data_IF_277158967768
#
_entry.id   IF_277158967768
#
_cell.length_a   1.000
_cell.length_b   1.000
_cell.length_c   1.000
_cell.angle_alpha   90.00
_cell.angle_beta   90.00
_cell.angle_gamma   90.00
#
_symmetry.space_group_name_H-M   'P 1'
#
loop_
_entity.id
_entity.type
_entity.pdbx_description
1 polymer ?
#
# COMPACT_ATOMS: atom_id res chain seq x y z
N UNK A 1 23.30 2.56 10.11
CA UNK A 1 22.37 1.26 10.03
C UNK A 1 21.13 1.70 10.26
N UNK A 2 20.00 2.26 9.13
CA UNK A 2 19.01 2.64 9.09
C UNK A 2 17.90 1.50 9.66
N UNK A 3 17.71 1.64 10.80
CA UNK A 3 16.36 0.65 11.23
C UNK A 3 14.57 0.89 10.49
N UNK A 4 14.51 0.12 9.78
CA UNK A 4 13.26 0.51 8.72
C UNK A 4 12.31 -0.13 9.56
N UNK A 5 11.56 0.52 10.57
CA UNK A 5 10.04 0.10 11.05
C UNK A 5 8.97 0.72 9.86
N UNK A 6 8.59 -0.17 8.49
CA UNK A 6 7.62 -0.01 7.95
C UNK A 6 6.57 -0.64 8.30
N UNK A 7 5.60 0.60 8.54
CA UNK A 7 4.15 0.54 8.18
C UNK A 7 3.66 0.56 6.42
N UNK A 8 2.91 -0.81 5.67
CA UNK A 8 2.78 -0.81 4.83
C UNK A 8 1.20 -1.36 4.23
N UNK A 9 0.62 -0.19 3.68
CA UNK A 9 -0.65 -0.52 3.36
C UNK A 9 -0.40 -1.02 1.65
N UNK A 10 -0.20 -2.25 1.37
CA UNK A 10 -0.47 -2.62 0.37
C UNK A 10 -1.58 -2.62 -0.66
N UNK A 11 -2.47 -1.84 -1.73
CA UNK A 11 -3.75 -1.62 -2.07
C UNK A 11 -3.81 -2.39 -3.57
N UNK A 12 -3.63 -3.46 -3.16
CA UNK A 12 -4.04 -4.20 -4.12
C UNK A 12 -5.01 -4.99 -4.90
N UNK A 13 -5.40 -4.72 -5.85
CA UNK A 13 -6.69 -5.49 -6.80
C UNK A 13 -6.35 -6.67 -7.07
N UNK A 14 -6.67 -7.72 -7.06
CA UNK A 14 -6.88 -9.31 -6.97
C UNK A 14 -7.03 -9.59 -8.25
N UNK A 15 -6.17 -10.97 -9.23
CA UNK A 15 -6.82 -11.73 -10.27
C UNK A 15 -6.16 -12.90 -9.29
N UNK A 16 -7.16 -14.04 -9.05
CA UNK A 16 -7.13 -15.37 -8.66
C UNK A 16 -5.88 -15.92 -8.10
N UNK A 17 -4.90 -15.12 -7.97
CA UNK A 17 -3.40 -16.06 -7.34
C UNK A 17 -3.31 -15.42 -6.35
N UNK A 18 -3.64 -15.58 -5.14
CA UNK A 18 -3.16 -15.68 -3.66
C UNK A 18 -1.86 -15.90 -3.15
N UNK A 19 -1.27 -16.94 -3.79
CA UNK A 19 0.47 -17.32 -3.64
C UNK A 19 1.07 -15.73 -3.70
N UNK A 20 0.62 -15.51 -4.48
CA UNK A 20 1.94 -13.92 -4.90
C UNK A 20 1.98 -12.93 -4.18
N UNK A 21 1.11 -12.77 -3.60
CA UNK A 21 0.62 -11.62 -2.63
C UNK A 21 1.73 -12.06 -1.14
N UNK A 22 1.76 -13.24 -0.63
CA UNK A 22 2.64 -13.44 0.63
C UNK A 22 3.71 -13.59 -0.10
N UNK A 23 3.99 -13.65 -1.35
CA UNK A 23 5.74 -13.18 -0.87
C UNK A 23 6.25 -11.54 -0.77
N UNK A 24 5.47 -10.63 -0.86
CA UNK A 24 5.62 -9.46 0.10
C UNK A 24 5.96 -9.18 1.35
N UNK A 25 4.94 -9.26 2.10
CA UNK A 25 5.64 -9.30 3.33
C UNK A 25 6.82 -10.61 3.94
N UNK A 26 6.36 -11.60 2.92
CA UNK A 26 7.38 -12.55 3.22
C UNK A 26 9.05 -12.20 2.93
N UNK A 27 8.91 -11.18 1.88
CA UNK A 27 10.55 -10.35 1.02
C UNK A 27 10.57 -9.31 1.95
N UNK A 28 9.52 -8.75 2.64
CA UNK A 28 10.01 -7.54 3.91
C UNK A 28 10.54 -8.11 4.86
N UNK A 29 10.05 -9.13 5.43
CA UNK A 29 10.19 -10.24 6.98
C UNK A 29 11.74 -10.33 6.32
N UNK A 30 12.16 -10.76 5.06
CA UNK A 30 13.40 -11.61 4.79
C UNK A 30 14.44 -10.39 4.89
N UNK A 31 13.69 -9.18 4.45
CA UNK A 31 14.61 -7.82 4.67
C UNK A 31 15.39 -7.49 6.11
N UNK A 32 14.25 -7.60 6.59
CA UNK A 32 14.71 -7.33 7.99
C UNK A 32 15.84 -8.19 8.71
N UNK A 33 15.73 -9.49 8.23
CA UNK A 33 16.60 -10.82 8.48
C UNK A 33 18.08 -10.45 7.60
N UNK A 34 18.07 -9.65 6.88
CA UNK A 34 19.69 -9.26 6.22
C UNK A 34 20.79 -8.80 6.95
N UNK A 35 20.58 -8.60 8.05
CA UNK A 35 21.87 -8.75 9.12
C UNK A 35 22.48 -9.91 9.15
N UNK A 36 22.01 -10.92 9.31
CA UNK A 36 22.26 -12.06 9.47
C UNK A 36 22.41 -13.43 8.63
N UNK A 37 23.12 -13.79 7.57
CA UNK A 37 23.24 -14.48 6.78
C UNK A 37 22.67 -15.81 6.97
N UNK A 38 23.08 -16.36 8.47
CA UNK A 38 22.21 -17.99 8.67
C UNK A 38 20.88 -17.49 9.08
N UNK A 39 20.42 -16.79 9.72
CA UNK A 39 18.98 -16.26 10.25
C UNK A 39 18.02 -16.75 8.93
N UNK A 40 18.14 -16.92 7.72
CA UNK A 40 17.20 -17.11 6.42
C UNK A 40 16.50 -18.55 6.80
N UNK A 41 17.80 -19.41 7.41
CA UNK A 41 17.55 -20.68 7.01
C UNK A 41 16.65 -21.48 8.89
N UNK A 42 16.03 -20.51 9.47
CA UNK A 42 15.46 -20.82 11.04
C UNK A 42 14.47 -20.30 10.88
N UNK A 43 13.46 -21.45 10.74
CA UNK A 43 11.70 -21.06 10.57
C UNK A 43 11.57 -20.08 11.81
N UNK A 44 12.15 -20.17 12.92
CA UNK A 44 11.56 -19.99 14.00
C UNK A 44 11.38 -18.29 14.14
N UNK A 45 12.95 -17.93 13.55
CA UNK A 45 13.31 -16.40 13.11
C UNK A 45 12.56 -15.84 11.76
N UNK A 46 12.22 -16.57 10.85
CA UNK A 46 11.25 -16.31 9.97
C UNK A 46 9.65 -15.94 10.40
N UNK A 47 9.58 -16.60 11.44
CA UNK A 47 7.85 -16.83 11.97
C UNK A 47 7.57 -15.90 12.71
N UNK A 48 8.60 -15.11 13.50
CA UNK A 48 8.97 -13.95 14.24
C UNK A 48 9.00 -12.72 13.55
N UNK A 49 9.20 -13.04 12.73
CA UNK A 49 9.75 -11.22 11.19
C UNK A 49 8.26 -11.11 10.03
N UNK A 50 7.69 -12.10 10.32
CA UNK A 50 6.18 -12.50 9.79
C UNK A 50 5.33 -11.99 10.79
N UNK A 51 5.64 -12.54 12.54
CA UNK A 51 4.88 -11.61 13.05
C UNK A 51 4.59 -10.23 13.36
N UNK A 52 6.04 -9.80 13.70
CA UNK A 52 6.14 -8.28 13.19
C UNK A 52 5.77 -7.64 12.40
N UNK A 53 5.59 -8.23 11.29
CA UNK A 53 5.16 -7.42 9.74
C UNK A 53 3.75 -7.51 9.87
N UNK A 54 3.15 -8.43 10.74
CA UNK A 54 1.51 -8.77 10.74
C UNK A 54 0.70 -7.49 11.25
N UNK A 55 1.31 -6.91 12.13
CA UNK A 55 0.79 -5.68 12.64
C UNK A 55 1.21 -4.64 11.72
N UNK A 56 1.99 -4.33 10.72
CA UNK A 56 2.32 -3.09 10.53
C UNK A 56 2.19 -3.37 8.54
N UNK A 57 1.51 -4.24 7.98
CA UNK A 57 1.33 -5.22 6.50
C UNK A 57 -0.14 -5.20 6.42
N UNK A 58 -0.66 -4.08 5.64
CA UNK A 58 -2.27 -4.60 5.08
C UNK A 58 -2.41 -4.70 4.16
N UNK A 59 -2.85 -5.61 3.58
CA UNK A 59 -3.85 -6.10 1.86
C UNK A 59 -4.82 -5.61 1.78
N UNK A 60 -5.15 -4.53 1.13
CA UNK A 60 -6.62 -4.40 0.84
C UNK A 60 -7.02 -5.25 -1.00
N UNK A 61 -7.88 -6.52 -0.51
CA UNK A 61 -8.29 -6.52 -2.01
C UNK A 61 -9.59 -6.76 -2.45
N UNK A 62 -9.99 -7.33 -3.47
CA UNK A 62 -11.53 -7.57 -3.92
C UNK A 62 -11.62 -8.56 -3.42
N UNK A 63 -13.18 -8.84 -2.85
CA UNK A 63 -13.42 -9.80 -1.82
C UNK A 63 -13.36 -11.10 -3.54
N UNK A 64 -13.71 -12.26 -2.78
CA UNK A 64 -13.96 -13.71 -3.72
C UNK A 64 -12.52 -14.15 -4.79
N UNK A 65 -11.50 -12.76 -4.27
CA UNK A 65 -10.31 -13.09 -5.27
C UNK A 65 -9.12 -14.24 -4.63
N UNK A 66 -9.11 -14.24 -3.43
CA UNK A 66 -8.22 -14.80 -3.20
C UNK A 66 -8.57 -16.51 -2.66
N UNK A 67 -7.23 -17.33 -3.43
CA UNK A 67 -7.02 -18.57 -3.30
C UNK A 67 -6.44 -19.06 -2.66
N UNK A 68 -6.67 -19.56 -0.90
CA UNK A 68 -6.22 -19.59 -0.33
C UNK A 68 -5.25 -21.19 -0.49
N UNK A 69 -3.90 -21.29 -0.88
CA UNK A 69 -3.37 -22.99 -1.08
C UNK A 69 -3.35 -23.75 0.42
N UNK A 70 -3.09 -24.73 0.10
CA UNK A 70 -4.05 -25.65 1.22
C UNK A 70 -2.39 -26.34 2.11
N UNK A 71 -1.40 -25.85 1.63
CA UNK A 71 0.03 -26.32 2.33
C UNK A 71 0.90 -25.56 3.39
N UNK A 72 0.77 -25.40 4.43
CA UNK A 72 1.44 -24.98 5.23
C UNK A 72 0.74 -23.74 5.82
N UNK A 73 -0.13 -24.21 7.24
CA UNK A 73 -1.73 -23.64 8.00
C UNK A 73 -0.65 -22.64 8.58
N UNK A 74 0.18 -22.58 9.47
CA UNK A 74 0.90 -21.78 10.23
C UNK A 74 1.56 -20.31 9.78
N UNK A 75 1.98 -20.17 8.77
CA UNK A 75 2.75 -18.83 7.73
C UNK A 75 1.27 -18.56 7.05
N UNK A 76 0.46 -19.09 6.61
CA UNK A 76 -0.81 -18.41 6.50
C UNK A 76 -1.67 -17.63 6.75
N UNK A 77 -1.61 -18.63 7.86
CA UNK A 77 -2.48 -17.98 9.67
C UNK A 77 -1.96 -16.32 9.77
N UNK A 78 -0.82 -16.10 9.90
CA UNK A 78 -0.63 -14.82 10.48
C UNK A 78 -0.39 -13.82 9.14
N UNK A 79 -0.53 -14.49 7.51
CA UNK A 79 -0.72 -13.76 6.46
C UNK A 79 -2.31 -13.21 6.17
N UNK A 80 -3.17 -14.52 6.37
CA UNK A 80 -4.67 -14.01 6.25
C UNK A 80 -4.90 -12.77 7.16
N UNK A 81 -4.03 -12.53 8.33
CA UNK A 81 -4.69 -11.59 9.49
C UNK A 81 -4.30 -10.35 8.71
N UNK A 82 -3.36 -10.13 7.85
CA UNK A 82 -2.88 -9.10 7.23
C UNK A 82 -4.02 -8.70 5.64
N UNK A 83 -4.60 -9.64 5.27
CA UNK A 83 -5.72 -9.61 3.67
C UNK A 83 -7.03 -8.99 4.53
N UNK A 84 -7.00 -8.03 4.09
CA UNK A 84 -8.96 -7.11 4.42
C UNK A 84 -9.48 -7.46 3.38
N UNK A 85 -10.34 -8.11 3.12
CA UNK A 85 -11.49 -7.90 2.03
C UNK A 85 -12.42 -6.69 1.85
N UNK A 86 -12.28 -6.59 0.58
CA UNK A 86 -13.21 -5.16 0.59
C UNK A 86 -14.22 -5.12 -0.78
N UNK A 87 -15.43 -4.48 -0.88
CA UNK A 87 -15.79 -4.58 -1.95
C UNK A 87 -15.63 -2.73 -2.13
N UNK A 88 -16.18 -2.75 -3.94
CA UNK A 88 -16.10 -1.77 -4.14
C UNK A 88 -17.74 -0.78 -3.81
N UNK A 89 -17.50 0.54 -3.36
CA UNK A 89 -18.54 1.42 -2.62
C UNK A 89 -19.77 1.66 -4.11
N UNK A 90 -19.33 1.08 -5.20
CA UNK A 90 -20.36 1.08 -6.45
C UNK A 90 -21.10 -0.60 -6.48
N UNK A 91 -22.09 -1.13 -6.17
CA UNK A 91 -22.30 -2.29 -6.72
C UNK A 91 -22.12 -3.17 -7.61
N UNK A 92 -22.10 -1.91 -8.67
CA UNK A 92 -21.49 -3.05 -9.88
C UNK A 92 -20.03 -2.42 -10.49
N UNK A 93 -19.13 -2.20 -8.90
CA UNK A 93 -17.87 -1.48 -9.56
C UNK A 93 -16.59 -2.90 -9.22
N UNK A 94 -15.99 -2.85 -8.88
CA UNK A 94 -14.67 -3.59 -8.80
C UNK A 94 -13.74 -3.19 -8.20
N UNK A 95 -13.10 -3.37 -6.97
CA UNK A 95 -11.81 -2.70 -6.62
C UNK A 95 -10.68 -3.03 -6.57
N UNK A 96 -9.90 -2.34 -7.95
CA UNK A 96 -9.20 -2.21 -8.47
C UNK A 96 -7.76 -1.34 -8.41
N UNK A 97 -7.52 -1.10 -7.30
CA UNK A 97 -6.35 0.10 -7.02
C UNK A 97 -5.07 -1.19 -7.43
N UNK A 98 -3.95 -0.74 -8.11
CA UNK A 98 -2.70 -1.10 -8.20
C UNK A 98 -1.73 0.13 -7.85
N UNK A 99 -2.19 0.19 -6.18
CA UNK A 99 -0.92 1.30 -5.38
C UNK A 99 -0.41 0.58 -4.47
N UNK A 100 0.64 1.08 -3.53
CA UNK A 100 1.23 1.14 -2.30
C UNK A 100 1.58 2.06 -1.67
N UNK A 101 0.97 2.29 -0.34
CA UNK A 101 1.87 3.38 0.67
C UNK A 101 2.42 3.13 1.13
N UNK A 102 3.92 3.28 1.50
CA UNK A 102 5.24 2.58 2.30
C UNK A 102 5.30 3.93 2.96
N UNK A 103 5.16 3.23 4.53
CA UNK A 103 5.96 4.72 5.40
C UNK A 103 7.28 4.04 6.01
N UNK A 104 8.05 4.84 6.00
CA UNK A 104 9.64 4.59 6.42
C UNK A 104 9.96 5.29 8.16
N UNK A 105 10.02 4.79 8.89
CA UNK A 105 11.10 5.54 9.96
C UNK A 105 12.72 4.99 10.24
N UNK A 106 13.21 6.02 11.08
CA UNK A 106 14.37 6.27 11.27
C UNK A 106 14.33 6.72 12.65
N UNK A 107 15.58 6.36 13.24
CA UNK A 107 15.69 6.34 14.89
C UNK A 107 16.43 7.94 14.97
N UNK A 108 17.03 8.33 13.68
CA UNK A 108 17.80 8.99 13.87
C UNK A 108 17.81 10.30 12.52
N UNK A 109 16.34 9.67 11.85
CA UNK A 109 16.22 10.49 10.49
C UNK A 109 14.24 10.77 9.99
N UNK A 110 14.48 11.48 9.33
CA UNK A 110 13.05 12.26 9.00
C UNK A 110 12.71 10.95 8.94
N UNK A 111 10.69 10.63 8.48
CA UNK A 111 9.90 9.98 8.58
C UNK A 111 9.59 10.00 6.78
N UNK A 112 10.06 8.82 6.22
CA UNK A 112 9.91 9.08 4.55
C UNK A 112 8.04 8.08 4.02
N UNK A 113 7.47 9.01 3.37
CA UNK A 113 6.65 7.99 2.72
C UNK A 113 6.97 7.94 1.13
N UNK A 114 6.07 6.92 1.11
CA UNK A 114 6.83 6.44 -0.69
C UNK A 114 5.26 6.06 -1.08
N UNK A 115 4.62 6.44 -2.25
CA UNK A 115 3.46 5.87 -2.68
C UNK A 115 3.92 5.51 -4.34
N UNK A 116 3.50 4.32 -4.61
CA UNK A 116 3.56 3.42 -5.85
C UNK A 116 2.37 3.57 -6.74
N UNK A 117 2.22 4.14 -7.76
CA UNK A 117 0.85 3.54 -8.98
C UNK A 117 1.08 2.81 -9.99
N UNK A 118 1.14 1.90 -9.98
CA UNK A 118 1.54 0.59 -11.18
C UNK A 118 0.40 0.34 -12.13
N UNK A 119 0.65 0.18 -13.32
CA UNK A 119 -0.04 -0.26 -14.31
C UNK A 119 -1.10 -1.88 -14.52
N UNK A 120 -0.35 -2.23 -14.06
CA UNK A 120 -0.59 -3.97 -13.71
C UNK A 120 -0.22 -4.28 -11.95
N UNK A 121 -0.91 -5.08 -11.44
CA UNK A 121 -1.03 -5.86 -10.35
C UNK A 121 0.82 -6.70 -10.55
N UNK A 122 1.51 -6.39 -9.25
CA UNK A 122 3.04 -7.26 -9.39
C UNK A 122 2.32 -9.01 -9.42
N UNK A 123 2.49 -9.25 -11.04
CA UNK A 123 3.01 -10.65 -10.97
C UNK A 123 4.16 -11.04 -11.45
N UNK A 124 4.24 -12.03 -11.65
CA UNK A 124 5.65 -12.88 -12.05
C UNK A 124 5.69 -13.28 -13.87
N UNK A 125 3.98 -12.44 -14.38
CA UNK A 125 4.25 -12.67 -15.72
C UNK A 125 5.11 -11.70 -16.30
N UNK A 126 5.93 -12.29 -17.46
CA UNK A 126 6.96 -11.26 -18.72
C UNK A 126 6.19 -10.58 -19.42
N UNK A 127 5.86 -9.43 -18.59
CA UNK A 127 4.78 -8.13 -18.85
C UNK A 127 5.33 -6.73 -19.29
N UNK A 128 5.20 -5.57 -19.98
CA UNK A 128 5.55 -4.66 -19.37
C UNK A 128 4.93 -4.02 -19.00
N UNK A 129 5.64 -2.99 -18.03
CA UNK A 129 4.66 -2.13 -16.53
C UNK A 129 5.69 -0.97 -16.62
N UNK A 130 4.82 -0.45 -16.01
CA UNK A 130 4.94 0.85 -15.46
C UNK A 130 4.74 1.07 -14.52
N UNK A 131 5.84 2.03 -13.26
CA UNK A 131 5.48 2.24 -11.38
C UNK A 131 5.24 3.75 -11.56
N UNK A 132 4.66 4.26 -11.74
CA UNK A 132 4.68 5.60 -10.90
C UNK A 132 5.32 5.53 -9.46
N UNK A 133 6.42 6.23 -9.54
CA UNK A 133 7.17 5.89 -7.56
C UNK A 133 6.88 7.98 -7.27
N UNK A 134 6.56 8.36 -5.94
CA UNK A 134 6.71 9.41 -5.09
C UNK A 134 6.88 9.18 -4.04
N UNK A 135 8.20 9.86 -3.89
CA UNK A 135 8.61 10.19 -2.39
C UNK A 135 8.59 11.68 -2.13
N UNK A 136 8.96 11.31 -0.69
CA UNK A 136 8.22 12.53 0.52
C UNK A 136 8.81 12.69 2.09
N UNK A 137 9.03 13.11 2.51
CA UNK A 137 9.37 13.51 4.06
C UNK A 137 8.29 14.03 4.60
N UNK A 138 7.56 14.16 5.94
CA UNK A 138 6.65 14.33 6.67
C UNK A 138 6.99 15.37 6.98
N UNK A 139 6.34 16.45 6.67
CA UNK A 139 6.90 17.95 7.37
C UNK A 139 6.03 18.44 8.29
N UNK A 140 5.50 19.43 8.85
CA UNK A 140 5.18 20.34 9.72
C UNK A 140 3.75 20.90 8.88
N UNK A 141 3.76 21.45 7.51
CA UNK A 141 2.57 21.51 6.88
C UNK A 141 1.73 20.57 6.13
N UNK A 142 0.05 21.25 6.22
CA UNK A 142 -0.46 20.19 5.40
C UNK A 142 -0.51 20.52 3.65
N UNK A 143 -0.54 19.68 2.87
CA UNK A 143 -0.67 19.54 1.26
C UNK A 143 -1.89 19.06 1.00
N UNK A 144 -2.49 20.17 0.40
CA UNK A 144 -3.98 19.90 0.25
C UNK A 144 -4.48 19.37 -0.65
N UNK A 145 -3.20 19.26 -1.73
CA UNK A 145 -3.29 18.21 -2.86
C UNK A 145 -3.20 16.76 -2.64
N UNK A 146 -2.17 16.55 -1.32
CA UNK A 146 -2.62 14.97 -0.87
C UNK A 146 -3.55 14.35 -0.25
N UNK A 147 -4.94 15.33 -0.18
CA UNK A 147 -6.59 15.64 0.11
C UNK A 147 -7.05 14.21 -0.24
N UNK A 148 -7.08 13.98 -1.49
CA UNK A 148 -7.64 12.39 -2.10
C UNK A 148 -7.10 11.59 -2.16
N UNK A 149 -5.39 11.43 -1.65
CA UNK A 149 -5.21 10.21 -1.21
C UNK A 149 -5.30 10.03 0.38
N UNK A 150 -5.19 10.44 0.79
CA UNK A 150 -5.74 11.01 2.19
C UNK A 150 -7.39 9.81 2.57
N UNK A 151 -8.05 10.76 2.01
CA UNK A 151 -9.68 10.31 1.94
C UNK A 151 -9.76 9.10 0.87
N UNK A 152 -9.08 8.40 0.15
CA UNK A 152 -8.80 7.35 -0.54
C UNK A 152 -8.19 6.07 0.63
N UNK A 153 -7.27 6.51 1.57
CA UNK A 153 -6.51 5.91 2.69
C UNK A 153 -7.86 5.64 3.77
N UNK A 154 -8.15 6.38 4.32
CA UNK A 154 -9.42 6.51 5.20
C UNK A 154 -10.72 5.85 4.70
N UNK A 155 -11.22 5.84 3.51
CA UNK A 155 -12.04 5.01 3.01
C UNK A 155 -11.94 3.49 2.61
N UNK A 156 -10.47 2.92 2.97
CA UNK A 156 -10.73 1.51 2.83
C UNK A 156 -10.85 0.68 3.89
N UNK A 157 -11.35 1.05 5.34
CA UNK A 157 -11.53 -0.23 6.57
C UNK A 157 -13.40 0.18 5.79
N UNK A 158 -13.65 0.78 5.62
CA UNK A 158 -15.52 1.50 5.19
C UNK A 158 -15.70 -0.04 4.34
N UNK A 159 -15.29 0.05 3.48
CA UNK A 159 -14.92 -1.13 2.25
C UNK A 159 -15.00 -2.41 2.82
N UNK A 160 -14.73 -2.79 3.84
CA UNK A 160 -14.18 -4.03 4.75
C UNK A 160 -15.73 -4.56 4.87
N UNK A 161 -16.03 -5.77 4.60
CA UNK A 161 -17.82 -6.74 5.04
C UNK A 161 -17.25 -7.40 6.98
N UNK A 162 -15.94 -7.01 7.16
CA UNK A 162 -15.81 -7.97 8.24
C UNK A 162 -15.21 -6.81 9.32
N UNK A 163 -15.27 -7.21 11.00
CA UNK A 163 -14.84 -6.09 12.12
C UNK A 163 -13.08 -6.07 11.68
N UNK A 164 -12.75 -4.85 11.41
CA UNK A 164 -11.49 -4.88 11.16
C UNK A 164 -10.54 -4.62 12.59
N UNK A 165 -9.97 -5.26 13.04
CA UNK A 165 -9.16 -4.96 14.30
C UNK A 165 -9.25 -3.07 14.66
N UNK A 166 -9.41 -2.42 15.82
CA UNK A 166 -8.94 -1.15 16.07
C UNK A 166 -7.76 -0.72 16.05
N UNK A 167 -6.40 -1.74 15.86
CA UNK A 167 -5.41 -0.91 15.81
C UNK A 167 -5.07 -1.07 14.31
N UNK A 168 -5.63 -1.61 13.99
CA UNK A 168 -5.39 -1.79 12.17
C UNK A 168 -6.39 -0.73 12.04
N UNK A 169 -6.93 -0.11 11.99
CA UNK A 169 -8.59 1.39 11.75
C UNK A 169 -6.91 2.55 12.32
N UNK A 170 -6.52 2.27 13.61
CA UNK A 170 -5.55 3.63 14.36
C UNK A 170 -4.42 4.03 13.08
N UNK A 171 -4.22 2.66 12.59
CA UNK A 171 -2.91 2.69 11.70
C UNK A 171 -3.22 2.90 10.61
N UNK A 172 -4.12 2.91 10.24
CA UNK A 172 -4.78 3.81 8.72
C UNK A 172 -4.94 5.22 8.47
N UNK A 173 -5.48 5.80 9.84
CA UNK A 173 -6.15 6.54 9.85
C UNK A 173 -4.57 7.75 10.35
N UNK A 174 -4.00 7.42 11.27
CA UNK A 174 -2.31 7.73 11.50
C UNK A 174 -1.98 7.95 9.95
N UNK A 175 -1.93 6.75 8.95
CA UNK A 175 -1.15 7.00 7.87
C UNK A 175 -1.85 8.14 6.84
N UNK A 176 -3.59 8.29 7.08
CA UNK A 176 -4.36 8.87 5.79
C UNK A 176 -3.96 10.50 6.59
N UNK A 177 -3.62 10.83 7.72
CA UNK A 177 -3.79 12.03 8.35
C UNK A 177 -1.95 12.45 7.87
N UNK A 178 -0.51 11.80 8.25
CA UNK A 178 0.21 11.84 8.21
C UNK A 178 0.96 11.76 6.38
N UNK A 179 0.02 11.14 5.42
CA UNK A 179 -0.19 11.39 4.21
C UNK A 179 -0.56 13.36 3.50
N UNK A 180 -1.33 13.78 4.84
CA UNK A 180 -1.58 15.13 4.46
C UNK A 180 -0.54 15.95 4.59
N UNK A 181 0.29 15.20 5.34
CA UNK A 181 1.76 16.33 5.54
C UNK A 181 3.38 15.92 4.86
N UNK A 182 2.78 14.76 4.05
CA UNK A 182 4.28 14.37 3.15
C UNK A 182 4.12 15.42 1.89
N UNK A 183 5.41 15.49 2.12
CA UNK A 183 6.08 16.56 0.45
C UNK A 183 6.52 15.70 -0.69
N UNK A 184 5.50 15.17 -1.28
CA UNK A 184 5.42 14.05 -2.49
C UNK A 184 6.57 15.05 -3.65
N UNK A 185 7.34 14.56 -4.00
CA UNK A 185 8.10 15.40 -5.17
C UNK A 185 7.71 14.38 -6.33
N UNK A 186 7.25 15.89 -7.58
CA UNK A 186 7.15 15.11 -8.73
C UNK A 186 8.15 14.48 -9.41
N UNK A 187 7.50 13.65 -10.76
CA UNK A 187 9.25 12.93 -10.87
C UNK A 187 9.78 14.00 -11.57
N UNK A 188 10.89 13.50 -12.53
CA UNK A 188 11.65 14.23 -13.24
C UNK A 188 11.16 15.04 -14.81
N UNK A 189 11.02 16.17 -14.83
CA UNK A 189 10.47 16.50 -15.81
C UNK A 189 8.53 17.28 -15.99
N UNK A 190 8.11 16.99 -14.67
CA UNK A 190 6.82 17.35 -14.07
C UNK A 190 6.79 18.26 -12.96
N UNK A 191 6.11 19.41 -12.94
CA UNK A 191 5.98 20.24 -12.01
C UNK A 191 4.71 20.36 -10.76
N UNK A 192 3.60 19.24 -11.77
CA UNK A 192 2.51 19.47 -10.35
C UNK A 192 2.21 18.05 -10.31
N UNK A 193 1.39 17.48 -9.41
CA UNK A 193 1.06 16.04 -8.07
C UNK A 193 -0.04 16.35 -8.11
N UNK A 194 -1.09 15.76 -8.26
CA UNK A 194 -2.91 15.44 -8.16
C UNK A 194 -3.01 14.20 -8.12
N UNK A 195 -3.97 13.73 -6.95
CA UNK A 195 -4.23 12.30 -6.55
C UNK A 195 -6.12 12.61 -7.23
N UNK A 196 -6.58 11.35 -7.51
CA UNK A 196 -7.49 11.13 -8.10
C UNK A 196 -8.03 9.51 -8.16
N UNK A 197 -8.48 9.27 -6.65
CA UNK A 197 -9.17 8.30 -6.34
C UNK A 197 -10.28 8.06 -6.53
N UNK A 198 -10.53 7.03 -8.11
CA UNK A 198 -11.91 7.15 -8.40
C UNK A 198 -12.89 6.13 -8.03
N UNK A 199 -14.14 6.10 -7.76
CA UNK A 199 -14.65 4.71 -6.98
C UNK A 199 -15.05 5.25 -5.81
N UNK A 200 -14.88 6.06 -5.22
CA UNK A 200 -15.04 6.34 -3.65
C UNK A 200 -15.98 7.76 -3.46
N UNK A 201 -16.40 8.11 -2.08
CA UNK A 201 -17.53 8.70 -1.79
C UNK A 201 -16.83 10.17 -2.45
N UNK A 202 -17.34 11.43 -2.87
CA UNK A 202 -16.51 12.21 -3.37
C UNK A 202 -15.71 12.27 -4.89
N UNK A 203 -15.31 11.25 -5.77
CA UNK A 203 -14.32 10.96 -6.19
C UNK A 203 -15.04 9.87 -7.42
N UNK A 204 -15.93 10.86 -8.13
CA UNK A 204 -17.01 10.25 -9.34
C UNK A 204 -16.89 10.76 -10.42
N UNK A 205 -16.13 12.12 -10.92
CA UNK A 205 -15.71 12.26 -11.99
C UNK A 205 -14.53 12.42 -12.85
N UNK A 206 -14.29 11.93 -13.94
CA UNK A 206 -12.86 11.82 -14.17
C UNK A 206 -12.12 13.35 -15.08
N UNK A 207 -11.13 13.34 -14.64
CA UNK A 207 -10.10 14.70 -14.41
C UNK A 207 -9.95 15.48 -15.71
N UNK A 208 -10.19 14.60 -16.83
CA UNK A 208 -9.75 14.37 -18.12
C UNK A 208 -11.26 15.15 -19.11
N UNK A 209 -12.15 15.57 -18.27
CA UNK A 209 -13.09 15.67 -19.22
C UNK A 209 -13.27 17.43 -18.86
N UNK A 210 -12.43 17.97 -18.85
CA UNK A 210 -11.66 19.56 -18.83
C UNK A 210 -10.74 19.97 -18.87
N UNK A 211 -10.02 21.18 -19.62
CA UNK A 211 -9.13 21.39 -20.08
C UNK A 211 -7.49 21.81 -19.02
N UNK A 212 -7.56 20.74 -18.36
CA UNK A 212 -6.51 21.08 -17.33
C UNK A 212 -5.26 19.88 -17.40
N UNK A 213 -4.32 20.23 -17.74
CA UNK A 213 -3.10 19.21 -18.07
C UNK A 213 -2.84 18.64 -16.44
N UNK A 214 -2.76 17.09 -17.27
CA UNK A 214 -2.32 16.23 -16.10
C UNK A 214 -1.20 16.39 -15.87
N UNK A 215 0.05 16.95 -16.76
CA UNK A 215 0.98 17.22 -16.31
C UNK A 215 1.96 18.36 -17.36
N UNK A 216 1.88 19.85 -17.09
CA UNK A 216 2.89 20.51 -18.08
C UNK A 216 3.87 20.31 -18.00
N UNK A 217 4.58 19.46 -19.29
CA UNK A 217 5.86 19.89 -19.03
C UNK A 217 6.96 21.12 -18.59
N UNK A 218 8.31 20.83 -18.73
CA UNK A 218 8.32 22.39 -18.70
C UNK A 218 8.79 23.40 -20.14
N UNK A 219 8.48 24.49 -20.07
CA UNK A 219 9.17 24.91 -21.71
C UNK A 219 10.65 24.79 -21.90
#
# INVERSE_FOLDING_TARGET
>A
MKIWHQALVGLISLNKNAKKWLMAPLSLAMLDLQGNQDTYRDPIALLEALRRASGKFFVFCQKGQIAVPKTSQLLYSYLESMVIEVMSPNPHGVFHPKTWLLRFTSDDGPEIYRFLCLSRNLTFDRSWDNILTLEGEVGKRRYARNRPLADFVKSLPSMGQSLIDPKVLASIDSLAEKVMRVQFQAPEGFENLAFWPMGIPKYHKLPIQGSHPVAAPKP
#
